data_IF_659560294308
#
_entry.id   IF_659560294308
#
_cell.length_a   1.000
_cell.length_b   1.000
_cell.length_c   1.000
_cell.angle_alpha   90.00
_cell.angle_beta   90.00
_cell.angle_gamma   90.00
#
_symmetry.space_group_name_H-M   'P 1'
#
loop_
_entity.id
_entity.type
_entity.pdbx_description
1 polymer ?
#
# COMPACT_ATOMS: atom_id res chain seq x y z
N UNK A 1 -8.89 4.13 -3.16
CA UNK A 1 -7.98 4.19 -1.82
C UNK A 1 -8.84 4.84 -0.48
N UNK A 2 -9.59 6.42 -0.84
CA UNK A 2 -9.89 6.67 -0.25
C UNK A 2 -11.44 6.70 0.35
N UNK A 3 -12.06 5.61 -0.08
CA UNK A 3 -13.37 4.57 0.14
C UNK A 3 -12.90 4.13 1.54
N UNK A 4 -11.66 3.33 1.36
CA UNK A 4 -11.34 1.88 2.10
C UNK A 4 -10.38 2.49 3.25
N UNK A 5 -9.80 3.99 3.28
CA UNK A 5 -8.83 4.28 4.08
C UNK A 5 -9.63 4.88 5.36
N UNK A 6 -10.05 4.17 5.84
CA UNK A 6 -10.62 4.54 6.85
C UNK A 6 -11.59 3.62 7.68
N UNK A 7 -11.44 3.77 9.17
CA UNK A 7 -12.16 2.82 10.48
C UNK A 7 -13.02 1.97 9.95
N UNK A 8 -14.24 2.45 9.09
CA UNK A 8 -15.25 1.86 8.56
C UNK A 8 -15.09 1.61 7.12
N UNK A 9 -13.73 1.16 6.77
CA UNK A 9 -13.41 1.21 4.96
C UNK A 9 -13.54 -0.23 4.29
N UNK A 10 -13.67 -0.99 5.17
CA UNK A 10 -14.41 -2.29 5.21
C UNK A 10 -16.07 -2.63 4.33
N UNK A 11 -16.36 -1.88 5.35
CA UNK A 11 -17.77 -1.66 5.36
C UNK A 11 -18.36 -0.69 4.37
N UNK A 12 -17.25 0.83 3.84
CA UNK A 12 -17.60 1.36 2.49
C UNK A 12 -17.54 0.47 1.51
N UNK A 13 -16.43 -0.08 1.41
CA UNK A 13 -16.13 -1.29 0.17
C UNK A 13 -17.85 -1.86 0.31
N UNK A 14 -18.16 -3.01 1.09
CA UNK A 14 -19.35 -3.87 1.00
C UNK A 14 -20.00 -3.05 0.53
N UNK A 15 -20.54 -1.58 0.75
CA UNK A 15 -21.71 -1.22 0.57
C UNK A 15 -21.60 -1.05 -1.12
N UNK A 16 -20.42 -0.32 -1.60
CA UNK A 16 -20.42 -0.51 -3.01
C UNK A 16 -20.17 -1.79 -3.84
N UNK A 17 -19.88 -2.84 -3.37
CA UNK A 17 -20.08 -3.90 -3.62
C UNK A 17 -21.67 -4.29 -4.01
N UNK A 18 -22.34 -4.01 -2.82
CA UNK A 18 -23.96 -4.51 -2.57
C UNK A 18 -24.66 -3.67 -3.96
N UNK A 19 -24.48 -1.93 -3.86
CA UNK A 19 -24.72 -0.83 -5.10
C UNK A 19 -24.61 -1.69 -6.61
N UNK A 20 -23.28 -2.17 -6.83
CA UNK A 20 -22.97 -2.69 -8.40
C UNK A 20 -23.85 -3.77 -8.04
N UNK A 21 -24.09 -4.84 -7.23
CA UNK A 21 -24.69 -6.00 -7.40
C UNK A 21 -26.28 -5.79 -7.76
N UNK A 22 -26.76 -4.79 -6.72
CA UNK A 22 -28.23 -4.42 -6.82
C UNK A 22 -28.47 -3.86 -8.20
N UNK A 23 -27.54 -3.24 -8.99
CA UNK A 23 -27.89 -2.32 -10.21
C UNK A 23 -27.51 -3.18 -11.48
N UNK A 24 -27.21 -4.80 -10.74
CA UNK A 24 -26.44 -5.43 -11.94
C UNK A 24 -24.98 -5.20 -13.01
N UNK A 25 -24.48 -4.66 -11.95
CA UNK A 25 -22.96 -3.78 -12.82
C UNK A 25 -21.97 -4.96 -12.79
N UNK A 26 -22.39 -6.22 -12.49
CA UNK A 26 -21.02 -7.39 -12.23
C UNK A 26 -21.21 -8.60 -13.08
N UNK A 27 -20.45 -9.28 -13.64
CA UNK A 27 -20.22 -10.73 -14.67
C UNK A 27 -20.54 -10.10 -16.32
N UNK A 28 -20.47 -8.79 -16.71
CA UNK A 28 -20.00 -8.52 -17.63
C UNK A 28 -19.20 -8.13 -18.35
N UNK A 29 -19.10 -7.21 -19.67
CA UNK A 29 -17.95 -6.38 -20.15
C UNK A 29 -18.69 -5.12 -19.93
N UNK A 30 -18.06 -4.16 -19.29
CA UNK A 30 -17.92 -2.66 -19.41
C UNK A 30 -18.39 -2.50 -17.60
N UNK A 31 -18.68 -3.88 -16.92
CA UNK A 31 -19.08 -3.31 -15.69
C UNK A 31 -18.11 -4.11 -14.28
N UNK A 32 -18.51 -4.04 -13.19
CA UNK A 32 -17.62 -4.41 -12.32
C UNK A 32 -16.99 -3.01 -11.00
N UNK A 33 -16.12 -3.76 -10.47
CA UNK A 33 -15.77 -2.53 -9.38
C UNK A 33 -14.23 -2.73 -9.33
N UNK A 34 -13.68 -1.70 -9.67
CA UNK A 34 -11.81 -0.99 -9.75
C UNK A 34 -11.55 -0.62 -8.65
N UNK A 35 -10.49 -1.25 -7.33
CA UNK A 35 -9.99 -0.54 -6.56
C UNK A 35 -9.07 -0.14 -7.21
N UNK A 36 -8.92 1.05 -7.34
CA UNK A 36 -7.97 1.97 -7.83
C UNK A 36 -6.71 2.09 -6.97
N UNK A 37 -5.30 1.15 -7.22
CA UNK A 37 -4.22 1.36 -5.80
C UNK A 37 -3.77 2.09 -6.34
N UNK A 38 -2.59 2.38 -5.27
CA UNK A 38 -1.82 3.54 -5.98
C UNK A 38 -0.55 3.38 -6.54
N UNK A 39 0.25 2.31 -5.71
CA UNK A 39 1.80 1.12 -6.07
C UNK A 39 1.47 0.27 -7.30
N UNK A 40 2.61 1.04 -7.98
CA UNK A 40 2.95 -0.05 -9.25
C UNK A 40 3.10 -1.65 -8.37
N UNK A 41 2.75 -2.77 -8.61
CA UNK A 41 2.07 -3.69 -8.43
C UNK A 41 1.85 -4.02 -7.08
N UNK A 42 0.91 -3.49 -6.33
CA UNK A 42 0.43 -3.22 -5.05
C UNK A 42 -0.27 -4.71 -4.85
N UNK A 43 -1.33 -5.15 -6.47
CA UNK A 43 -2.06 -6.10 -6.32
C UNK A 43 -0.92 -7.11 -6.64
N UNK A 44 -0.09 -7.31 -6.72
CA UNK A 44 0.78 -8.72 -7.18
C UNK A 44 1.36 -9.04 -5.89
N UNK A 45 1.77 -7.59 -5.09
CA UNK A 45 2.22 -7.70 -3.77
C UNK A 45 1.64 -8.44 -2.93
N UNK A 46 0.00 -7.97 -2.76
CA UNK A 46 -0.92 -8.85 -2.10
C UNK A 46 -1.21 -9.85 -2.75
N UNK A 47 -1.38 -10.46 -3.63
CA UNK A 47 -1.42 -12.07 -4.52
C UNK A 47 -0.27 -12.77 -3.60
N UNK A 48 0.85 -12.38 -3.50
CA UNK A 48 1.69 -13.07 -2.93
C UNK A 48 2.23 -13.07 -1.67
N UNK A 49 1.30 -12.79 -0.84
CA UNK A 49 0.65 -13.16 0.50
C UNK A 49 1.74 -11.79 1.62
N UNK A 50 1.97 -11.15 0.66
CA UNK A 50 2.51 -9.65 1.76
C UNK A 50 1.60 -8.95 2.66
N UNK A 51 0.99 -10.22 3.16
CA UNK A 51 -0.70 -9.42 3.92
C UNK A 51 -0.07 -10.41 5.11
N UNK A 52 -0.89 -9.64 6.82
CA UNK A 52 0.03 -10.45 7.36
C UNK A 52 -1.17 -11.98 7.98
N UNK A 53 -2.17 -11.50 7.63
CA UNK A 53 -3.37 -12.55 7.82
C UNK A 53 -3.36 -14.17 6.32
N UNK A 54 -2.93 -13.86 5.51
CA UNK A 54 -2.83 -14.80 4.26
C UNK A 54 -1.46 -15.24 4.03
N UNK A 55 -1.18 -15.77 2.92
CA UNK A 55 -0.24 -16.73 2.61
C UNK A 55 -0.39 -16.03 0.85
N UNK A 56 0.06 -16.68 0.11
CA UNK A 56 0.15 -16.02 -1.22
C UNK A 56 -1.19 -16.92 -1.79
N UNK A 57 -2.32 -16.26 -2.93
CA UNK A 57 -3.34 -16.02 -3.16
C UNK A 57 -4.63 -16.43 -2.27
N UNK A 58 -3.87 -14.86 -1.56
CA UNK A 58 -5.19 -14.77 -0.52
C UNK A 58 -5.94 -16.20 0.91
N UNK A 59 -4.96 -16.85 0.78
CA UNK A 59 -5.13 -18.05 1.75
C UNK A 59 -4.91 -17.93 3.38
N UNK A 60 -5.79 -17.80 3.82
CA UNK A 60 -5.95 -17.72 5.07
C UNK A 60 -4.74 -18.61 6.01
N UNK A 61 -3.97 -18.06 7.15
CA UNK A 61 -2.95 -18.35 7.77
C UNK A 61 -3.63 -19.37 8.62
N UNK A 62 -4.58 -19.22 9.33
CA UNK A 62 -5.33 -19.59 10.43
C UNK A 62 -5.84 -20.75 10.09
N UNK A 63 -6.28 -21.18 8.69
CA UNK A 63 -6.88 -22.19 8.14
C UNK A 63 -5.90 -23.38 8.22
N UNK A 64 -6.20 -24.85 9.10
CA UNK A 64 -5.33 -25.90 9.01
C UNK A 64 -4.94 -26.75 7.51
N UNK A 65 -5.67 -26.63 6.90
CA UNK A 65 -5.56 -27.21 6.04
C UNK A 65 -4.75 -26.09 5.09
N UNK A 66 -4.65 -24.99 4.72
CA UNK A 66 -3.55 -24.36 4.00
C UNK A 66 -2.70 -24.23 5.00
N UNK A 67 -2.12 -23.76 5.75
CA UNK A 67 -1.36 -24.20 6.67
C UNK A 67 -0.79 -24.97 6.42
N UNK A 68 -0.86 -26.45 6.58
CA UNK A 68 -0.14 -27.67 6.11
C UNK A 68 0.14 -28.06 4.80
N UNK A 69 -0.65 -27.26 3.94
CA UNK A 69 0.03 -27.11 2.69
C UNK A 69 1.04 -26.66 2.75
N UNK A 70 1.38 -25.48 2.79
CA UNK A 70 2.23 -24.21 3.12
C UNK A 70 3.84 -24.69 4.00
N UNK A 71 3.35 -25.24 5.32
CA UNK A 71 4.44 -26.00 5.61
C UNK A 71 4.95 -27.10 4.81
N UNK A 72 4.28 -28.35 4.68
CA UNK A 72 4.80 -29.24 3.23
C UNK A 72 5.19 -28.56 2.06
N UNK A 73 5.09 -27.23 1.31
CA UNK A 73 5.58 -26.64 0.17
C UNK A 73 6.84 -26.31 0.55
N UNK A 74 6.67 -25.60 1.72
CA UNK A 74 8.20 -24.59 2.34
C UNK A 74 9.36 -25.42 2.77
N UNK A 75 8.66 -26.89 3.50
CA UNK A 75 9.53 -27.98 4.26
C UNK A 75 9.85 -27.47 5.72
N UNK A 76 8.61 -26.60 6.30
CA UNK A 76 9.04 -25.72 7.71
C UNK A 76 8.39 -25.73 8.08
N UNK A 77 7.92 -25.46 9.52
CA UNK A 77 6.82 -25.12 10.50
C UNK A 77 6.77 -23.64 10.43
N UNK A 78 5.18 -23.29 9.73
CA UNK A 78 4.57 -22.49 9.81
C UNK A 78 3.85 -21.61 10.91
N UNK A 79 4.09 -20.59 11.86
CA UNK A 79 2.50 -19.51 12.50
C UNK A 79 1.62 -19.65 12.07
N UNK A 80 0.85 -20.19 12.98
CA UNK A 80 -1.03 -19.90 12.53
C UNK A 80 -1.77 -19.24 12.56
N UNK A 81 -0.76 -18.36 13.41
CA UNK A 81 -1.88 -17.14 14.05
C UNK A 81 -0.86 -15.88 12.84
N UNK A 82 -2.53 -15.12 12.07
CA UNK A 82 -2.11 -13.73 12.03
C UNK A 82 -1.16 -12.78 12.38
N UNK A 83 -0.12 -12.42 11.41
CA UNK A 83 0.48 -10.89 11.69
C UNK A 83 -0.28 -10.10 12.20
N UNK A 84 0.49 -8.89 12.94
CA UNK A 84 0.37 -7.52 13.18
C UNK A 84 0.09 -6.78 12.15
N UNK A 85 -0.94 -5.56 12.04
CA UNK A 85 -1.26 -5.35 11.36
C UNK A 85 -0.01 -3.66 11.43
N UNK A 86 0.33 -2.92 10.68
CA UNK A 86 1.54 -1.58 10.74
C UNK A 86 0.69 -0.95 12.12
N UNK A 87 -0.21 -0.71 12.21
CA UNK A 87 -0.66 0.32 13.68
C UNK A 87 0.00 -0.60 14.90
N UNK A 88 -0.65 -1.92 14.91
CA UNK A 88 -0.09 -2.89 15.92
C UNK A 88 1.11 -3.27 15.98
N UNK A 89 2.06 -3.15 14.81
CA UNK A 89 3.22 -3.01 15.00
C UNK A 89 3.99 -1.91 16.18
N UNK A 90 3.34 -0.44 15.19
CA UNK A 90 4.12 0.43 16.07
C UNK A 90 3.67 0.49 17.71
N UNK A 91 2.80 -0.34 18.14
CA UNK A 91 2.12 0.00 19.08
C UNK A 91 3.17 -1.04 20.13
N UNK A 92 3.41 -2.27 19.55
CA UNK A 92 4.45 -3.73 20.17
C UNK A 92 5.60 -3.12 20.29
N UNK A 93 6.59 -2.46 19.15
CA UNK A 93 7.53 -1.73 19.14
C UNK A 93 7.45 -0.88 20.71
N UNK A 94 6.25 -0.04 20.65
CA UNK A 94 6.33 1.16 22.03
C UNK A 94 6.38 0.41 22.93
N UNK A 95 5.66 -0.91 23.04
CA UNK A 95 5.88 -1.80 24.41
C UNK A 95 7.06 -2.66 24.90
N UNK A 96 7.81 -2.58 23.71
CA UNK A 96 9.41 -3.30 23.94
C UNK A 96 9.21 -5.18 23.43
N UNK A 97 7.94 -4.91 23.08
CA UNK A 97 7.53 -6.59 22.57
C UNK A 97 8.26 -6.87 21.12
N UNK A 98 8.50 -6.18 20.20
CA UNK A 98 9.01 -6.13 19.02
C UNK A 98 10.37 -5.02 19.15
N UNK A 99 11.58 -6.01 18.86
CA UNK A 99 12.99 -5.01 18.95
C UNK A 99 13.61 -5.10 17.48
N UNK A 100 13.25 -5.87 16.78
CA UNK A 100 14.28 -5.71 15.46
C UNK A 100 12.66 -5.50 14.56
N UNK A 101 13.44 -4.53 13.12
CA UNK A 101 12.55 -4.33 12.22
C UNK A 101 12.93 -4.41 10.94
N UNK A 102 12.55 -4.94 9.71
CA UNK A 102 12.45 -5.03 8.48
C UNK A 102 11.43 -4.35 7.86
N UNK A 103 12.43 -3.15 6.86
CA UNK A 103 11.41 -2.44 6.15
C UNK A 103 11.81 -2.44 4.55
N UNK A 104 11.14 -2.87 4.17
CA UNK A 104 11.53 -2.73 2.50
C UNK A 104 10.66 -2.00 1.94
N UNK A 105 10.97 -1.14 1.07
CA UNK A 105 10.62 0.00 0.00
C UNK A 105 9.22 0.83 0.71
N UNK A 106 9.34 1.33 2.34
CA UNK A 106 8.19 1.53 2.76
C UNK A 106 8.81 2.88 3.66
N UNK A 107 8.24 3.82 4.05
CA UNK A 107 8.52 5.08 4.50
C UNK A 107 7.48 5.51 5.92
N UNK A 108 7.23 4.62 7.12
CA UNK A 108 6.56 4.78 7.79
C UNK A 108 6.81 5.65 8.89
N UNK A 109 8.24 6.64 8.74
CA UNK A 109 8.15 7.84 9.49
C UNK A 109 7.74 8.89 8.74
N UNK A 110 7.13 8.83 7.78
CA UNK A 110 6.44 10.06 6.77
C UNK A 110 5.09 9.03 6.90
N UNK A 111 4.78 8.17 6.44
CA UNK A 111 3.21 7.84 5.85
C UNK A 111 2.56 7.21 7.03
N UNK A 112 3.06 6.72 8.02
CA UNK A 112 1.97 6.55 9.08
C UNK A 112 1.41 7.66 9.47
N UNK A 113 -0.22 7.33 10.62
CA UNK A 113 -0.82 7.79 10.88
C UNK A 113 -0.45 8.17 12.64
N UNK A 114 -0.65 9.44 13.57
CA UNK A 114 -0.07 9.56 14.21
C UNK A 114 1.79 9.73 14.45
N UNK A 115 2.24 10.46 13.66
CA UNK A 115 3.35 10.60 13.29
C UNK A 115 4.85 10.81 13.92
N UNK A 116 4.03 11.12 15.49
CA UNK A 116 4.67 11.28 16.33
C UNK A 116 4.90 10.04 17.05
N UNK A 117 3.63 9.45 17.30
CA UNK A 117 3.83 8.12 17.99
C UNK A 117 4.98 7.09 17.15
N UNK A 118 4.60 6.98 15.62
CA UNK A 118 5.17 5.73 14.72
C UNK A 118 6.41 6.19 14.60
N UNK A 119 7.28 7.74 14.98
CA UNK A 119 8.56 8.17 14.74
C UNK A 119 9.07 7.71 16.22
N UNK A 120 8.25 7.88 17.32
CA UNK A 120 9.00 7.42 18.33
C UNK A 120 9.08 5.65 18.97
N UNK A 121 8.20 4.81 18.06
CA UNK A 121 8.57 3.63 18.41
C UNK A 121 9.39 3.11 17.61
N UNK A 122 9.62 3.64 16.44
CA UNK A 122 10.95 3.33 15.32
C UNK A 122 12.11 3.91 16.28
N UNK A 123 12.12 4.89 17.02
CA UNK A 123 13.45 5.30 17.74
C UNK A 123 13.36 4.34 18.78
N UNK A 124 12.59 3.61 19.13
CA UNK A 124 13.06 2.58 20.60
C UNK A 124 13.06 1.56 20.17
N UNK A 125 13.32 1.14 19.01
CA UNK A 125 14.02 -0.65 18.08
C UNK A 125 15.42 -0.86 18.59
N UNK A 126 15.68 -1.79 18.84
CA UNK A 126 17.25 -2.23 19.30
C UNK A 126 18.47 -2.56 17.82
N UNK A 127 17.32 -2.80 16.87
CA UNK A 127 17.84 -3.15 15.35
C UNK A 127 16.53 -2.84 14.31
N UNK A 128 16.90 -1.94 13.42
CA UNK A 128 16.36 -1.21 12.33
C UNK A 128 17.13 -1.75 11.41
N UNK A 129 16.48 -2.47 10.16
CA UNK A 129 16.96 -2.91 8.42
C UNK A 129 16.18 -2.08 7.54
N UNK A 130 16.74 -1.24 6.82
CA UNK A 130 15.80 -0.46 5.89
C UNK A 130 16.43 -0.68 4.51
N UNK A 131 16.02 -1.34 3.66
CA UNK A 131 15.99 -1.73 2.70
C UNK A 131 14.91 -0.64 1.35
N UNK A 132 15.60 0.28 1.04
CA UNK A 132 15.22 1.15 0.06
C UNK A 132 16.05 1.60 -1.22
N UNK A 133 15.04 2.63 -2.20
CA UNK A 133 15.89 3.01 -3.37
C UNK A 133 16.26 4.73 -3.07
N UNK A 134 16.17 5.00 -1.83
CA UNK A 134 16.40 6.25 -1.39
C UNK A 134 16.62 6.67 0.39
N UNK A 135 17.64 7.51 0.78
CA UNK A 135 17.71 7.64 2.10
C UNK A 135 16.50 8.67 2.62
N UNK A 136 15.28 7.89 2.62
CA UNK A 136 13.61 8.22 3.36
C UNK A 136 14.78 8.58 5.04
N UNK A 137 13.01 9.51 5.44
CA UNK A 137 12.36 9.53 6.54
C UNK A 137 12.87 8.66 8.03
N UNK A 138 12.14 7.67 7.20
CA UNK A 138 12.63 6.19 7.90
C UNK A 138 14.12 5.56 8.12
N UNK A 139 14.79 5.66 6.85
CA UNK A 139 16.12 5.33 6.81
C UNK A 139 17.32 6.01 7.97
N UNK A 140 16.70 7.27 8.64
CA UNK A 140 17.40 8.19 9.45
C UNK A 140 17.61 7.46 10.83
N UNK A 141 16.61 6.02 11.25
CA UNK A 141 16.78 5.69 12.20
C UNK A 141 17.69 4.06 11.51
N UNK A 142 17.83 4.34 10.84
CA UNK A 142 18.12 2.89 10.80
C UNK A 142 19.47 2.46 11.23
N UNK A 143 19.60 1.89 11.34
CA UNK A 143 21.35 0.52 12.04
C UNK A 143 21.79 0.01 10.88
N UNK A 144 20.59 -0.01 9.95
CA UNK A 144 21.70 -0.77 8.80
C UNK A 144 20.61 -0.36 7.35
N UNK A 145 21.39 -0.13 6.22
CA UNK A 145 20.65 0.60 5.07
C UNK A 145 20.75 -0.52 4.30
N UNK A 146 20.45 -0.92 3.34
CA UNK A 146 20.22 -1.73 2.31
C UNK A 146 20.23 -0.80 0.98
N UNK A 147 20.83 -0.58 0.29
CA UNK A 147 20.37 0.10 -1.09
C UNK A 147 19.82 -0.78 -2.70
N UNK A 148 18.39 -0.44 -2.53
CA UNK A 148 17.94 -1.63 -3.25
C UNK A 148 17.74 -0.59 -5.08
N UNK A 149 17.35 -1.47 -5.92
CA UNK A 149 17.07 -1.47 -7.23
C UNK A 149 15.61 -1.27 -7.02
N UNK A 150 15.70 0.13 -8.16
CA UNK A 150 14.23 0.98 -8.79
C UNK A 150 13.47 -0.31 -9.52
N UNK A 151 12.33 0.05 -10.26
CA UNK A 151 11.50 -1.08 -11.22
C UNK A 151 12.12 -1.08 -12.52
N UNK A 152 12.34 -0.18 -13.43
CA UNK A 152 13.42 -0.09 -14.39
C UNK A 152 14.62 -1.38 -14.08
N UNK A 153 15.33 -1.46 -13.07
CA UNK A 153 16.56 -1.47 -12.65
C UNK A 153 16.63 -3.20 -12.34
N UNK A 154 15.03 -3.72 -12.79
CA UNK A 154 15.33 -5.53 -12.33
C UNK A 154 13.98 -6.08 -13.71
N UNK A 155 14.21 -7.23 -13.52
CA UNK A 155 13.22 -7.99 -14.50
C UNK A 155 12.20 -8.43 -13.30
N UNK A 156 10.87 -8.43 -13.61
CA UNK A 156 10.00 -9.41 -12.75
C UNK A 156 8.86 -9.22 -13.05
N UNK A 157 7.56 -9.87 -12.29
CA UNK A 157 6.44 -9.67 -12.66
C UNK A 157 5.58 -8.30 -11.89
N UNK A 158 4.75 -7.96 -12.87
CA UNK A 158 3.83 -7.11 -12.15
C UNK A 158 2.59 -6.95 -12.30
N UNK A 159 1.64 -7.22 -11.52
CA UNK A 159 0.00 -7.84 -11.37
C UNK A 159 -0.28 -5.90 -11.19
N UNK A 160 -1.53 -5.94 -12.66
CA UNK A 160 -2.23 -4.70 -12.13
C UNK A 160 -3.47 -4.87 -11.40
N UNK A 161 -4.11 -3.70 -11.18
CA UNK A 161 -5.60 -3.90 -10.20
C UNK A 161 -6.67 -4.48 -11.02
N UNK A 162 -6.51 -4.74 -12.43
CA UNK A 162 -7.62 -5.59 -13.40
C UNK A 162 -6.97 -6.86 -13.83
N UNK A 163 -6.36 -7.45 -12.31
CA UNK A 163 -6.22 -8.97 -12.64
C UNK A 163 -5.31 -9.12 -13.93
N UNK A 164 -4.41 -8.24 -14.22
CA UNK A 164 -3.12 -8.56 -15.52
C UNK A 164 -1.68 -8.75 -14.97
N UNK A 165 -1.24 -10.09 -15.01
CA UNK A 165 0.21 -10.21 -14.72
C UNK A 165 0.71 -9.49 -15.77
N UNK A 166 1.67 -9.13 -15.73
CA UNK A 166 2.24 -8.52 -17.11
C UNK A 166 3.96 -8.79 -16.60
N UNK A 167 5.35 -8.89 -17.82
CA UNK A 167 6.40 -8.99 -17.52
C UNK A 167 6.90 -7.63 -17.68
N UNK A 168 7.62 -7.29 -16.72
CA UNK A 168 8.35 -6.08 -17.19
C UNK A 168 10.33 -6.57 -17.01
N UNK A 169 10.74 -5.66 -18.25
CA UNK A 169 12.10 -5.74 -18.13
C UNK A 169 12.89 -5.08 -17.79
N UNK A 170 14.31 -5.23 -17.35
CA UNK A 170 15.38 -4.63 -16.81
C UNK A 170 15.67 -3.69 -18.26
N UNK A 171 15.04 -2.15 -17.97
CA UNK A 171 15.51 -1.20 -18.57
C UNK A 171 17.10 -0.75 -18.98
N UNK A 172 17.50 -0.13 -17.24
CA UNK A 172 18.91 0.40 -16.90
C UNK A 172 19.32 -0.79 -15.55
N UNK A 173 21.26 -0.20 -15.57
CA UNK A 173 21.70 -1.28 -14.83
C UNK A 173 21.06 -0.44 -13.05
N UNK A 174 20.76 -0.58 -12.12
CA UNK A 174 21.41 -0.22 -11.02
C UNK A 174 22.27 0.24 -10.32
N UNK A 175 22.06 1.97 -10.32
CA UNK A 175 22.98 3.13 -9.74
C UNK A 175 24.14 2.62 -8.27
N UNK A 176 25.08 2.63 -8.80
CA UNK A 176 26.08 2.61 -7.74
C UNK A 176 26.12 1.45 -7.14
N UNK A 177 26.32 1.53 -6.15
CA UNK A 177 25.87 -0.04 -5.03
C UNK A 177 24.67 -1.11 -4.98
N UNK A 178 23.52 -0.35 -5.27
CA UNK A 178 22.13 -0.83 -5.65
C UNK A 178 21.99 -2.37 -5.89
N UNK A 179 21.43 -2.98 -5.19
CA UNK A 179 21.38 -4.58 -5.62
C UNK A 179 19.69 -4.82 -5.73
N UNK A 180 19.21 -5.87 -6.86
CA UNK A 180 17.78 -5.89 -6.88
C UNK A 180 17.06 -6.82 -5.67
N UNK A 181 16.38 -6.57 -5.27
CA UNK A 181 15.68 -7.15 -3.79
C UNK A 181 15.74 -8.34 -3.90
N UNK A 182 15.65 -9.24 -4.99
CA UNK A 182 15.82 -10.77 -4.66
C UNK A 182 17.05 -10.72 -4.02
N UNK A 183 17.96 -10.72 -4.79
CA UNK A 183 19.68 -10.67 -4.22
C UNK A 183 19.88 -10.26 -3.08
N UNK A 184 19.06 -9.40 -2.02
CA UNK A 184 19.51 -8.57 -1.01
C UNK A 184 18.99 -9.85 -0.34
N UNK A 185 17.63 -10.18 -0.62
CA UNK A 185 16.62 -10.96 0.73
C UNK A 185 17.11 -12.51 0.47
N UNK A 186 18.26 -13.25 -0.53
CA UNK A 186 19.12 -14.14 -0.61
C UNK A 186 20.18 -14.08 0.10
N UNK A 187 20.63 -13.42 -0.04
CA UNK A 187 22.14 -12.76 1.34
C UNK A 187 21.74 -12.67 2.68
N UNK A 188 20.49 -12.10 2.88
CA UNK A 188 19.82 -12.06 4.46
C UNK A 188 19.47 -13.70 4.87
N UNK A 189 19.00 -14.50 3.83
CA UNK A 189 18.37 -15.34 3.85
C UNK A 189 19.83 -16.60 4.04
N UNK A 190 20.98 -16.44 2.97
CA UNK A 190 21.95 -17.04 3.66
C UNK A 190 22.85 -17.08 4.52
N UNK A 191 22.90 -15.90 5.30
CA UNK A 191 23.07 -15.52 6.75
C UNK A 191 22.62 -16.07 7.91
N UNK A 192 21.03 -16.06 7.59
CA UNK A 192 20.50 -16.97 8.45
C UNK A 192 20.18 -18.82 8.25
N UNK A 193 21.23 -19.07 7.58
CA UNK A 193 21.79 -20.49 6.99
C UNK A 193 20.88 -21.32 6.25
N UNK A 194 19.31 -20.60 5.37
CA UNK A 194 18.78 -20.56 4.67
C UNK A 194 19.72 -20.83 3.22
N UNK A 195 19.63 -21.73 2.51
CA UNK A 195 20.24 -21.63 0.99
C UNK A 195 19.58 -21.89 -0.42
N UNK A 196 18.94 -20.60 -0.66
CA UNK A 196 17.95 -20.36 -1.46
C UNK A 196 19.29 -19.91 -3.06
N UNK A 197 18.46 -20.74 -4.22
CA UNK A 197 19.92 -20.59 -5.20
C UNK A 197 19.08 -19.82 -6.84
N UNK A 198 18.02 -18.81 -6.11
CA UNK A 198 17.57 -18.25 -7.37
C UNK A 198 18.47 -17.68 -8.28
N UNK A 199 18.52 -18.02 -9.61
CA UNK A 199 19.38 -17.34 -10.33
C UNK A 199 18.84 -16.12 -11.62
N UNK A 200 17.39 -16.09 -11.29
CA UNK A 200 16.76 -15.52 -12.22
C UNK A 200 15.28 -15.18 -12.01
N UNK A 201 14.54 -14.47 -11.44
CA UNK A 201 13.10 -13.96 -11.04
C UNK A 201 11.92 -15.48 -12.13
N UNK A 202 12.21 -15.70 -13.02
CA UNK A 202 11.38 -16.96 -12.98
C UNK A 202 11.27 -18.23 -12.61
N UNK A 203 12.17 -18.83 -11.90
CA UNK A 203 12.19 -19.43 -11.03
C UNK A 203 11.51 -19.55 -9.67
N UNK A 204 11.23 -18.06 -9.31
CA UNK A 204 10.60 -18.03 -8.03
C UNK A 204 8.96 -17.85 -8.61
N UNK A 205 8.59 -17.07 -10.35
CA UNK A 205 7.56 -17.10 -10.69
C UNK A 205 7.12 -18.61 -11.03
N UNK A 206 8.05 -19.47 -11.03
CA UNK A 206 7.73 -20.52 -11.25
C UNK A 206 7.03 -21.40 -9.98
N UNK A 207 7.76 -20.97 -8.84
CA UNK A 207 7.16 -21.20 -7.62
C UNK A 207 6.13 -20.95 -7.30
N UNK A 208 5.31 -19.53 -7.54
CA UNK A 208 4.54 -18.82 -7.33
C UNK A 208 3.22 -19.51 -7.78
N UNK A 209 3.37 -20.19 -9.23
CA UNK A 209 2.28 -20.92 -10.03
C UNK A 209 2.26 -21.93 -9.50
N UNK A 210 2.89 -22.98 -8.68
CA UNK A 210 2.27 -23.78 -7.82
C UNK A 210 1.65 -23.69 -6.50
N UNK A 211 1.91 -22.94 -5.84
CA UNK A 211 1.27 -22.35 -4.75
C UNK A 211 -0.16 -21.67 -4.52
N UNK A 212 0.20 -20.63 -5.72
CA UNK A 212 -0.98 -19.66 -6.53
C UNK A 212 -2.12 -20.25 -7.64
N UNK A 213 -3.48 -20.77 -7.24
CA UNK A 213 -4.10 -21.33 -8.34
C UNK A 213 -4.59 -20.56 -8.89
N UNK A 214 -5.00 -19.05 -8.52
CA UNK A 214 -5.70 -18.52 -9.39
C UNK A 214 -4.74 -18.10 -10.70
N UNK A 215 -3.35 -18.28 -10.81
CA UNK A 215 -2.57 -18.16 -11.86
C UNK A 215 -1.24 -19.01 -12.30
N UNK A 216 -1.91 -19.87 -12.24
CA UNK A 216 -1.40 -21.55 -12.36
C UNK A 216 -1.01 -21.76 -13.43
N UNK A 217 -2.22 -21.34 -14.58
CA UNK A 217 -2.15 -21.55 -15.98
C UNK A 217 -1.39 -20.23 -16.64
N UNK A 218 -0.56 -19.20 -15.98
CA UNK A 218 0.39 -18.51 -16.04
C UNK A 218 1.71 -19.08 -16.37
N UNK A 219 2.08 -19.09 -17.65
CA UNK A 219 4.12 -19.71 -17.94
C UNK A 219 4.87 -18.50 -17.94
N UNK A 220 6.33 -17.80 -17.80
CA UNK A 220 6.86 -16.99 -18.15
C UNK A 220 6.67 -16.88 -19.11
N UNK A 221 7.01 -18.22 -20.23
CA UNK A 221 7.05 -17.80 -21.49
C UNK A 221 5.84 -17.08 -22.39
N UNK A 222 4.70 -17.54 -21.48
CA UNK A 222 3.77 -17.52 -22.16
C UNK A 222 3.28 -15.70 -21.76
N UNK A 223 4.15 -15.06 -20.77
CA UNK A 223 4.33 -13.65 -20.32
C UNK A 223 4.96 -13.11 -21.67
N UNK A 224 6.38 -13.41 -21.65
CA UNK A 224 7.35 -13.80 -23.31
C UNK A 224 6.83 -13.50 -24.36
N UNK A 225 5.73 -13.98 -24.47
CA UNK A 225 4.63 -14.55 -26.03
C UNK A 225 3.80 -13.05 -25.78
N UNK A 226 2.62 -13.14 -24.92
CA UNK A 226 1.67 -12.48 -24.83
C UNK A 226 1.88 -10.91 -24.33
N UNK A 227 3.32 -10.88 -23.33
CA UNK A 227 3.24 -9.56 -22.63
C UNK A 227 2.68 -9.52 -21.38
N UNK A 228 1.63 -9.80 -21.35
CA UNK A 228 0.21 -9.98 -20.26
C UNK A 228 -0.81 -11.18 -20.56
N UNK A 229 -1.41 -11.61 -19.16
CA UNK A 229 -2.22 -12.77 -19.62
C UNK A 229 -3.37 -12.31 -18.51
N UNK A 230 -4.59 -12.00 -17.84
CA UNK A 230 -5.77 -11.59 -17.08
C UNK A 230 -5.61 -13.24 -15.82
N UNK A 231 -5.74 -13.24 -14.80
CA UNK A 231 -6.22 -14.22 -13.99
C UNK A 231 -7.52 -13.65 -13.50
N UNK A 232 -8.73 -14.87 -13.26
CA UNK A 232 -7.90 -16.62 -13.14
C UNK A 232 -7.55 -17.13 -14.51
N UNK A 233 -6.21 -17.86 -14.56
CA UNK A 233 -5.77 -18.62 -15.63
C UNK A 233 -5.71 -20.33 -14.90
N UNK A 234 -6.71 -21.23 -15.48
CA UNK A 234 -6.33 -22.57 -15.16
C UNK A 234 -5.12 -23.22 -15.57
N UNK A 235 -5.27 -23.36 -16.89
CA UNK A 235 -3.97 -23.86 -17.22
C UNK A 235 -3.09 -23.56 -18.69
N UNK A 236 -2.67 -23.47 -19.18
CA UNK A 236 -1.65 -23.85 -20.26
C UNK A 236 -2.30 -22.61 -21.88
N UNK A 237 -3.57 -23.42 -21.71
CA UNK A 237 -4.08 -23.32 -22.83
C UNK A 237 -5.61 -21.79 -22.92
N UNK A 238 -5.57 -21.83 -21.32
CA UNK A 238 -6.66 -21.03 -20.71
C UNK A 238 -6.42 -19.60 -21.24
N UNK A 239 -6.86 -18.67 -21.51
CA UNK A 239 -6.53 -17.55 -22.17
C UNK A 239 -6.57 -16.53 -21.27
N UNK A 240 -7.13 -16.79 -20.26
CA UNK A 240 -7.17 -15.92 -19.13
C UNK A 240 -9.09 -15.64 -18.67
N UNK A 241 -9.43 -14.78 -17.78
CA UNK A 241 -10.43 -14.48 -17.41
C UNK A 241 -10.54 -12.55 -17.18
N UNK A 242 -10.94 -11.86 -18.24
CA UNK A 242 -11.00 -10.47 -18.13
C UNK A 242 -12.27 -10.22 -17.80
N UNK A 243 -12.81 -10.74 -17.55
CA UNK A 243 -14.53 -10.40 -17.05
C UNK A 243 -14.48 -12.01 -16.06
N UNK A 244 -14.69 -11.88 -14.71
CA UNK A 244 -15.18 -12.65 -13.80
C UNK A 244 -16.53 -12.36 -13.12
N UNK A 245 -17.47 -13.95 -12.57
CA UNK A 245 -18.57 -13.47 -12.02
C UNK A 245 -19.86 -13.54 -12.95
N UNK A 246 -19.43 -14.30 -14.20
CA UNK A 246 -19.86 -14.44 -15.55
C UNK A 246 -21.29 -15.20 -15.43
N UNK A 247 -21.19 -16.23 -14.96
CA UNK A 247 -21.80 -17.67 -14.65
C UNK A 247 -22.71 -17.48 -13.21
N UNK A 248 -21.56 -17.50 -12.13
CA UNK A 248 -21.82 -17.58 -10.83
C UNK A 248 -20.74 -16.82 -9.80
N UNK A 249 -21.57 -17.24 -9.02
CA UNK A 249 -20.37 -16.24 -7.78
C UNK A 249 -19.26 -17.72 -6.99
N UNK A 250 -18.27 -17.45 -6.07
CA UNK A 250 -17.83 -18.94 -5.48
C UNK A 250 -18.40 -18.78 -4.16
N UNK A 251 -18.98 -19.02 -4.07
CA UNK A 251 -20.01 -19.15 -2.87
C UNK A 251 -20.83 -20.50 -3.24
N UNK A 252 -21.10 -21.02 -1.98
CA UNK A 252 -21.74 -22.52 -1.68
C UNK A 252 -23.18 -22.87 -2.46
N UNK A 253 -23.76 -21.65 -2.96
CA UNK A 253 -25.22 -21.72 -3.72
C UNK A 253 -24.98 -20.98 -5.22
N UNK A 254 -23.82 -20.77 -5.25
CA UNK A 254 -23.66 -19.57 -6.58
C UNK A 254 -23.96 -18.59 -6.78
N UNK A 255 -24.68 -17.74 -5.44
CA UNK A 255 -25.12 -16.62 -5.57
C UNK A 255 -24.69 -15.48 -4.50
N UNK A 256 -23.99 -14.10 -5.34
CA UNK A 256 -23.97 -13.08 -4.31
C UNK A 256 -24.46 -12.87 -3.56
N UNK A 257 -23.41 -12.59 -2.05
CA UNK A 257 -24.41 -12.30 -0.39
C UNK A 257 -23.98 -10.74 -0.25
N UNK A 258 -24.91 -10.06 0.04
CA UNK A 258 -25.52 -8.61 1.13
C UNK A 258 -24.59 -9.01 2.52
N UNK A 259 -24.20 -8.19 2.41
CA UNK A 259 -23.42 -8.30 3.80
C UNK A 259 -24.49 -6.98 4.37
N UNK A 260 -24.37 -6.65 6.10
CA UNK A 260 -25.12 -5.51 5.98
C UNK A 260 -24.06 -4.65 6.43
N UNK A 261 -23.82 -2.96 6.16
CA UNK A 261 -22.65 -2.58 6.04
C UNK A 261 -23.44 -1.09 7.39
N UNK A 262 -23.49 -1.31 8.62
CA UNK A 262 -23.95 0.01 9.22
C UNK A 262 -23.10 1.11 9.08
N UNK A 263 -24.49 2.13 9.58
CA UNK A 263 -23.86 3.94 8.73
C UNK A 263 -23.02 4.22 10.69
N UNK A 264 -21.93 4.01 10.92
CA UNK A 264 -21.25 4.58 11.89
C UNK A 264 -20.40 5.76 11.78
N UNK A 265 -20.40 7.02 12.27
CA UNK A 265 -19.65 8.21 12.41
C UNK A 265 -18.18 8.03 12.51
N UNK A 266 -17.38 8.77 12.30
CA UNK A 266 -15.71 8.95 12.49
C UNK A 266 -15.52 8.62 14.14
N UNK A 267 -14.51 7.97 14.61
CA UNK A 267 -14.02 7.68 15.92
C UNK A 267 -14.03 9.38 16.57
N UNK A 268 -13.75 10.66 15.46
CA UNK A 268 -13.66 11.87 15.96
C UNK A 268 -13.98 12.72 14.99
N UNK A 269 -14.98 13.65 15.91
CA UNK A 269 -15.68 14.56 14.62
C UNK A 269 -15.25 15.62 15.24
N UNK A 270 -15.40 16.95 14.73
CA UNK A 270 -15.15 18.31 15.07
C UNK A 270 -16.21 18.94 16.22
N UNK A 271 -15.22 19.38 16.79
CA UNK A 271 -16.05 20.30 18.54
C UNK A 271 -16.15 21.76 18.16
N UNK A 272 -15.94 22.61 19.33
CA UNK A 272 -15.92 23.88 19.61
C UNK A 272 -14.09 24.42 19.47
N UNK A 273 -13.40 23.46 19.78
CA UNK A 273 -12.07 23.80 20.13
C UNK A 273 -11.06 23.07 18.80
N UNK A 274 -11.88 22.39 18.13
CA UNK A 274 -11.47 22.02 16.77
C UNK A 274 -13.07 21.57 15.94
N UNK A 275 -12.77 22.90 15.44
CA UNK A 275 -14.03 22.75 13.93
C UNK A 275 -13.93 22.68 12.71
N UNK A 276 -12.69 22.13 12.38
CA UNK A 276 -12.38 21.69 10.67
C UNK A 276 -12.55 20.36 10.79
N UNK A 277 -13.04 19.86 9.55
CA UNK A 277 -12.29 18.39 9.54
C UNK A 277 -11.31 18.44 8.39
N UNK A 278 -10.19 18.09 9.04
CA UNK A 278 -8.89 17.35 8.33
C UNK A 278 -9.14 16.18 7.40
N UNK A 279 -8.54 17.30 5.93
CA UNK A 279 -8.56 15.89 4.75
C UNK A 279 -7.30 15.45 4.27
N UNK A 280 -6.62 14.84 4.55
CA UNK A 280 -5.36 14.61 3.82
C UNK A 280 -5.38 13.69 2.54
N UNK A 281 -4.65 14.13 1.80
CA UNK A 281 -4.46 13.72 0.23
C UNK A 281 -3.21 13.53 -0.68
N UNK A 282 -3.32 13.60 -1.77
CA UNK A 282 -2.46 13.29 -2.74
C UNK A 282 -2.43 14.67 -3.62
N UNK A 283 -1.04 15.26 -3.74
CA UNK A 283 -1.35 16.35 -4.48
C UNK A 283 -0.30 15.88 -6.39
N UNK A 284 -1.19 16.68 -7.37
CA UNK A 284 -1.07 15.88 -8.81
C UNK A 284 0.28 15.64 -8.83
N UNK A 285 1.63 16.69 -8.88
CA UNK A 285 2.65 16.39 -8.62
C UNK A 285 3.71 15.79 -8.14
N UNK A 286 2.99 15.22 -6.95
CA UNK A 286 3.65 14.53 -5.66
C UNK A 286 3.37 12.90 -5.33
N UNK A 287 3.97 12.00 -5.69
CA UNK A 287 3.54 10.69 -5.56
C UNK A 287 4.06 10.48 -3.74
N UNK A 288 2.51 10.06 -3.33
CA UNK A 288 2.68 9.54 -1.92
C UNK A 288 3.06 10.59 -1.21
N UNK A 289 4.32 10.57 -0.21
CA UNK A 289 4.79 10.80 0.76
C UNK A 289 5.81 11.81 -0.06
N UNK A 290 6.18 12.02 -0.97
CA UNK A 290 6.63 12.40 -1.94
C UNK A 290 8.54 12.06 -1.85
N UNK A 291 8.99 11.05 -1.49
CA UNK A 291 10.20 10.17 -1.12
C UNK A 291 10.57 10.19 -2.79
N UNK A 292 9.93 9.72 -3.23
CA UNK A 292 10.61 9.85 -5.22
C UNK A 292 10.27 11.19 -5.45
N UNK A 293 9.29 11.89 -5.85
CA UNK A 293 8.63 12.92 -6.78
C UNK A 293 9.05 14.22 -6.10
N UNK A 294 9.55 14.47 -5.02
CA UNK A 294 10.57 15.76 -4.29
C UNK A 294 11.66 15.71 -5.21
N UNK A 295 12.40 14.57 -5.21
CA UNK A 295 14.02 14.33 -5.53
C UNK A 295 13.56 14.77 -6.63
N UNK A 296 12.71 14.81 -7.81
CA UNK A 296 12.77 15.06 -8.94
C UNK A 296 12.71 16.77 -9.20
N UNK A 297 13.70 17.10 -10.15
CA UNK A 297 14.17 18.97 -10.19
C UNK A 297 12.63 19.48 -10.38
N UNK A 298 11.87 19.01 -11.48
CA UNK A 298 10.86 19.56 -12.32
C UNK A 298 9.81 19.44 -11.46
N UNK A 299 9.73 18.17 -10.86
CA UNK A 299 8.04 18.03 -10.59
C UNK A 299 8.29 18.91 -8.74
N UNK A 300 9.44 19.15 -7.97
CA UNK A 300 9.27 20.20 -7.22
C UNK A 300 9.53 21.51 -7.35
N UNK A 301 9.87 22.16 -8.50
CA UNK A 301 9.69 22.93 -8.93
C UNK A 301 8.32 23.53 -9.34
N UNK A 302 7.70 22.44 -9.60
CA UNK A 302 5.75 23.35 -10.02
C UNK A 302 5.44 23.01 -8.62
N UNK A 303 5.37 22.48 -7.95
CA UNK A 303 4.53 22.64 -6.26
C UNK A 303 5.77 22.00 -5.40
N UNK A 304 6.56 23.60 -4.86
CA UNK A 304 7.78 23.26 -3.96
C UNK A 304 7.45 23.23 -2.67
N UNK A 305 6.28 24.29 -2.02
CA UNK A 305 6.06 24.42 -0.91
C UNK A 305 4.65 23.75 0.12
N UNK A 306 4.54 23.18 1.19
CA UNK A 306 3.71 22.74 1.53
C UNK A 306 2.07 23.55 1.90
N UNK A 307 0.79 23.02 1.41
CA UNK A 307 -0.31 24.00 1.43
C UNK A 307 -1.22 23.28 2.02
N UNK A 308 -1.97 24.46 2.55
CA UNK A 308 -3.41 23.67 3.41
C UNK A 308 -4.52 24.84 2.61
N UNK A 309 -5.14 23.92 1.61
CA UNK A 309 -6.53 23.97 0.82
C UNK A 309 -7.38 24.79 1.94
N UNK A 310 -8.50 25.98 1.37
CA UNK A 310 -9.33 26.41 2.25
C UNK A 310 -10.58 27.11 1.35
N UNK A 311 -11.28 27.09 1.61
CA UNK A 311 -12.69 27.88 1.17
C UNK A 311 -12.64 29.26 1.53
N UNK A 312 -13.56 29.78 0.12
CA UNK A 312 -12.91 31.18 0.61
C UNK A 312 -13.83 31.85 1.82
N UNK A 313 -14.81 31.15 2.29
CA UNK A 313 -15.65 31.81 3.12
C UNK A 313 -15.20 31.61 4.86
N UNK A 314 -14.14 30.39 4.58
CA UNK A 314 -13.17 30.31 5.80
C UNK A 314 -12.10 31.16 5.97
N UNK A 315 -11.61 31.57 4.80
CA UNK A 315 -10.60 32.65 4.45
C UNK A 315 -10.83 33.25 4.86
N UNK A 316 -11.64 34.55 4.65
CA UNK A 316 -13.00 35.53 5.07
C UNK A 316 -12.90 35.83 6.25
N UNK A 317 -13.58 34.34 6.79
CA UNK A 317 -13.62 34.32 8.20
C UNK A 317 -12.31 34.48 9.34
N UNK A 318 -11.41 34.06 8.82
CA UNK A 318 -10.44 34.11 9.73
C UNK A 318 -9.10 35.00 9.01
N UNK A 319 -9.58 36.08 8.66
CA UNK A 319 -8.94 37.35 7.86
C UNK A 319 -7.56 36.40 7.00
N UNK A 320 -7.15 35.74 6.37
CA UNK A 320 -6.68 34.68 5.61
C UNK A 320 -6.69 35.11 4.51
N UNK A 321 -5.54 35.74 3.40
CA UNK A 321 -5.08 35.70 2.34
C UNK A 321 -4.60 34.51 1.56
N UNK A 322 -4.80 34.50 0.12
CA UNK A 322 -3.70 33.14 -0.51
C UNK A 322 -2.42 33.47 -0.59
N UNK A 323 -1.29 32.66 -0.32
CA UNK A 323 0.27 32.59 0.29
C UNK A 323 0.31 32.88 1.34
N UNK A 324 -0.53 33.13 2.43
CA UNK A 324 -0.21 33.49 3.81
C UNK A 324 0.23 32.29 4.49
N UNK A 325 1.29 32.32 5.02
CA UNK A 325 1.64 31.05 6.11
C UNK A 325 0.95 31.12 7.64
N UNK A 326 0.05 30.02 7.63
CA UNK A 326 -0.68 29.70 8.96
C UNK A 326 -0.48 28.64 9.55
N UNK A 327 -0.74 28.34 10.64
CA UNK A 327 -0.54 27.10 11.23
C UNK A 327 -1.62 26.36 11.46
N UNK A 328 -1.69 25.23 11.12
CA UNK A 328 -2.70 24.22 11.61
C UNK A 328 -2.82 23.22 12.54
N UNK A 329 -3.47 22.96 13.50
CA UNK A 329 -3.77 22.42 14.74
C UNK A 329 -4.27 21.46 14.82
N UNK A 330 -3.94 20.15 15.25
CA UNK A 330 -5.38 19.13 15.91
C UNK A 330 -4.57 18.72 17.64
N UNK A 331 -5.13 17.73 17.93
CA UNK A 331 -4.85 17.72 19.28
C UNK A 331 -3.37 16.42 19.31
N UNK A 332 -2.59 16.19 18.30
CA UNK A 332 -2.17 15.57 18.38
C UNK A 332 -0.76 16.33 18.01
N UNK A 333 -0.65 17.36 17.26
CA UNK A 333 0.69 18.40 16.75
C UNK A 333 -0.12 19.70 16.03
N UNK A 334 0.92 20.27 15.74
CA UNK A 334 0.48 21.45 14.32
C UNK A 334 1.73 21.37 13.56
N UNK A 335 1.56 21.88 12.38
CA UNK A 335 2.07 22.52 11.44
C UNK A 335 2.05 23.41 10.67
N UNK A 336 3.51 24.08 9.82
CA UNK A 336 2.52 25.47 9.84
C UNK A 336 3.16 25.44 7.80
N UNK A 337 1.80 25.60 7.18
CA UNK A 337 1.83 25.63 5.56
C UNK A 337 1.24 26.73 5.32
N UNK A 338 1.53 27.13 3.43
CA UNK A 338 0.10 28.10 3.09
C UNK A 338 -0.95 27.79 2.76
N UNK A 339 -1.39 28.87 3.16
CA UNK A 339 -2.83 29.21 2.50
C UNK A 339 -2.91 28.89 1.30
N UNK A 340 -4.07 28.19 0.73
CA UNK A 340 -4.54 28.28 -0.69
C UNK A 340 -5.72 28.19 -0.53
N UNK A 341 -6.60 28.97 -1.54
CA UNK A 341 -7.69 29.07 -1.61
C UNK A 341 -8.12 28.19 -2.93
N UNK A 342 -9.35 27.08 -2.24
CA UNK A 342 -9.91 25.83 -3.46
C UNK A 342 -11.27 26.47 -2.69
N UNK A 343 -11.85 26.41 -4.09
CA UNK A 343 -13.37 26.72 -4.27
C UNK A 343 -15.03 25.74 -4.18
N UNK A 344 -13.67 24.54 -4.46
CA UNK A 344 -14.16 23.05 -4.17
C UNK A 344 -14.41 22.35 -2.76
N UNK A 345 -13.92 22.98 -1.63
CA UNK A 345 -13.79 22.50 -0.45
C UNK A 345 -15.23 23.29 0.17
N UNK A 346 -15.96 22.89 0.94
CA UNK A 346 -17.02 23.20 2.14
C UNK A 346 -16.63 24.07 3.24
N UNK A 347 -17.42 25.20 3.60
CA UNK A 347 -16.87 25.60 4.86
C UNK A 347 -16.97 24.90 5.86
N UNK A 348 -15.59 25.05 6.59
CA UNK A 348 -15.25 24.17 7.95
C UNK A 348 -14.53 22.16 7.66
N UNK A 349 -13.95 22.76 6.14
CA UNK A 349 -12.96 21.56 5.43
C UNK A 349 -11.20 21.96 5.42
N UNK A 350 -10.44 21.58 5.57
CA UNK A 350 -9.18 22.19 5.43
C UNK A 350 -8.73 20.97 4.63
N UNK A 351 -8.12 20.63 3.14
CA UNK A 351 -7.08 19.66 2.82
C UNK A 351 -5.86 19.94 2.75
N UNK A 352 -5.23 19.29 3.21
CA UNK A 352 -3.41 18.86 3.49
C UNK A 352 -2.86 17.98 2.44
N UNK A 353 -1.85 18.11 1.46
CA UNK A 353 -1.29 17.00 1.29
C UNK A 353 -0.36 16.63 1.99
N UNK A 354 0.04 15.52 1.65
CA UNK A 354 0.78 13.92 3.02
C UNK A 354 2.10 14.37 2.11
N UNK A 355 2.33 15.18 0.90
CA UNK A 355 3.62 14.61 0.56
C UNK A 355 5.23 15.62 1.19
N UNK A 356 4.60 16.48 2.27
CA UNK A 356 5.83 17.54 2.40
C UNK A 356 6.50 17.22 3.64
N UNK A 357 7.69 17.04 3.80
CA UNK A 357 7.92 16.19 4.74
C UNK A 357 8.52 17.30 5.84
N UNK A 358 8.62 18.68 5.93
CA UNK A 358 8.50 19.48 6.39
C UNK A 358 7.47 19.98 7.19
N UNK A 359 6.34 19.87 6.73
CA UNK A 359 4.87 20.19 7.34
C UNK A 359 3.98 18.63 7.28
N UNK A 360 4.78 17.60 7.47
CA UNK A 360 3.92 16.43 7.55
C UNK A 360 2.27 16.11 8.22
N UNK A 361 1.32 16.34 7.27
CA UNK A 361 0.08 16.28 7.47
C UNK A 361 0.03 15.19 8.60
N UNK A 362 0.45 14.08 8.67
CA UNK A 362 0.63 12.62 9.36
C UNK A 362 0.80 13.27 11.16
N UNK A 363 1.51 14.27 11.17
CA UNK A 363 1.65 14.77 12.64
C UNK A 363 0.49 15.27 13.42
N UNK A 364 -0.70 15.48 12.22
CA UNK A 364 -1.85 15.96 12.80
C UNK A 364 -3.38 14.78 12.85
N UNK A 365 -2.56 13.66 11.99
CA UNK A 365 -3.71 12.12 11.86
C UNK A 365 -3.69 11.64 13.59
N UNK A 366 -5.01 11.01 13.83
CA UNK A 366 -5.13 10.02 14.31
C UNK A 366 -4.56 8.56 13.73
N UNK A 367 -4.09 7.69 14.50
CA UNK A 367 -3.11 6.36 14.48
C UNK A 367 -4.88 5.56 14.16
#
# INVERSE_FOLDING_TARGET
MGVSQHIHGTDNARALISLALMTGQVGRPGTGLHPLRGQNNVQGASDSGLIPMVYPDYQRVDNPDVNKFFEKFWETKLDKNPGLTVVEIMEEITKGVIKGLYVMGENPAMSDPDLNHARKALSKLEHLVVQDIFLTETAMYADIILPASAFPEKTGTFTNTDRRVQLGNQAVKPPGKAKQDLWIIQEIARGLGLYWNYTHPKEVFDEMTKCMPSIKGITWERLEQNHSITYPCDDSNDPGQPVIFIDDFPTENGKAKFVKSPLINAAELPDDAFPFVLITGRQLEHWHTGSMTRRASMLHEIEPDPNANLCFEDMQKFNIQDGDLITVESRRGSIDVYARRDDMLKPGQVFIPFCYVESAANLLTNA
#
